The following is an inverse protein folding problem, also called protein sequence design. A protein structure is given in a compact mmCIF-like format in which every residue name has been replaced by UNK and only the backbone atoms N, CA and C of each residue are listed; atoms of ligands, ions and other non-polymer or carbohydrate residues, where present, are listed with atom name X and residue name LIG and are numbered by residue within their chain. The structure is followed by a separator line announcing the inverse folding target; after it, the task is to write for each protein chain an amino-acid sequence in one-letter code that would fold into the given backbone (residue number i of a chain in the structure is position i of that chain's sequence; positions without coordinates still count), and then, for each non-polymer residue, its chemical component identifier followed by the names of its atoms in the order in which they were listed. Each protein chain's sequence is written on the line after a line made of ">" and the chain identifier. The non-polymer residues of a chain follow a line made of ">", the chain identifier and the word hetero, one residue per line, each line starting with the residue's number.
data_IF_582624534006
#
_entry.id   IF_582624534006
#
_cell.length_a   1.000
_cell.length_b   1.000
_cell.length_c   1.000
_cell.angle_alpha   90.00
_cell.angle_beta   90.00
_cell.angle_gamma   90.00
#
_symmetry.space_group_name_H-M   'P 1'
#
loop_
_entity.id
_entity.type
_entity.pdbx_description
1 polymer ?
#
# COMPACT_ATOMS: atom_id res chain seq x y z
N UNK A 1 9.04 -23.61 6.02
CA UNK A 1 7.29 -23.19 6.58
C UNK A 1 6.70 -22.55 5.98
N UNK A 2 5.38 -23.12 5.87
CA UNK A 2 4.37 -22.86 4.82
C UNK A 2 3.40 -22.06 5.67
N UNK A 3 3.65 -20.46 4.75
CA UNK A 3 2.85 -19.16 5.47
C UNK A 3 1.50 -18.98 4.79
N UNK A 4 0.61 -18.33 5.28
CA UNK A 4 -0.77 -17.58 4.41
C UNK A 4 -1.07 -16.67 5.09
N UNK A 5 -0.47 -16.22 5.90
CA UNK A 5 -1.16 -14.76 6.78
C UNK A 5 -0.28 -13.42 5.85
N UNK A 6 -1.30 -12.94 4.79
CA UNK A 6 -0.85 -12.17 4.02
C UNK A 6 -1.62 -10.76 4.57
N UNK A 7 -1.27 -9.49 3.94
CA UNK A 7 -1.88 -8.10 3.98
C UNK A 7 -2.78 -8.24 2.97
N UNK A 8 -3.96 -7.58 3.82
CA UNK A 8 -5.27 -7.58 3.00
C UNK A 8 -4.89 -6.02 1.87
N UNK A 9 -4.77 -6.26 1.16
CA UNK A 9 -4.46 -4.92 0.28
C UNK A 9 -4.15 -5.70 -1.61
N UNK A 10 -5.16 -5.54 -2.26
CA UNK A 10 -5.35 -5.61 -3.31
C UNK A 10 -4.06 -4.75 -4.27
N UNK A 11 -3.66 -3.97 -3.83
CA UNK A 11 -3.00 -2.98 -4.17
C UNK A 11 -1.66 -3.40 -4.04
N UNK A 12 -1.13 -4.18 -3.22
CA UNK A 12 0.60 -4.86 -3.00
C UNK A 12 0.62 -6.37 -3.12
N UNK A 13 -0.86 -7.02 -3.53
CA UNK A 13 -0.37 -8.27 -3.91
C UNK A 13 -1.50 -8.66 -4.94
N UNK A 14 -2.03 -7.67 -6.01
CA UNK A 14 -3.10 -8.02 -7.05
C UNK A 14 -4.62 -8.61 -6.08
N UNK A 15 -5.54 -8.52 -7.17
CA UNK A 15 -6.79 -8.74 -6.95
C UNK A 15 -7.03 -10.48 -6.83
N UNK A 16 -5.79 -10.85 -7.78
CA UNK A 16 -5.65 -12.23 -7.58
C UNK A 16 -5.48 -12.70 -5.99
N UNK A 17 -6.31 -13.43 -5.23
CA UNK A 17 -5.88 -13.93 -3.96
C UNK A 17 -4.75 -15.50 -4.42
N UNK A 18 -3.84 -15.22 -3.49
CA UNK A 18 -2.83 -16.10 -3.54
C UNK A 18 -3.07 -17.63 -2.85
N UNK A 19 -3.41 -18.63 -3.93
CA UNK A 19 -3.83 -19.78 -3.49
C UNK A 19 -3.75 -20.87 -2.69
N UNK A 20 -2.11 -20.66 -2.82
CA UNK A 20 -1.35 -22.14 -1.96
C UNK A 20 -0.54 -21.36 -1.15
N UNK A 21 -0.34 -21.89 0.45
CA UNK A 21 0.69 -21.29 0.97
C UNK A 21 2.30 -20.56 0.62
N UNK A 22 2.77 -19.53 0.69
CA UNK A 22 4.20 -19.43 0.34
C UNK A 22 5.03 -20.36 1.55
N UNK A 23 6.04 -20.76 0.78
CA UNK A 23 7.53 -21.96 1.19
C UNK A 23 7.84 -20.64 1.66
N UNK A 24 8.60 -20.58 3.00
CA UNK A 24 9.74 -19.40 3.49
C UNK A 24 10.83 -20.56 4.65
N UNK A 25 12.24 -20.05 4.32
CA UNK A 25 12.98 -20.47 5.09
C UNK A 25 14.51 -19.31 5.25
N UNK A 26 14.31 -19.02 6.56
CA UNK A 26 15.12 -17.71 6.07
C UNK A 26 14.76 -17.41 7.94
N UNK A 27 15.26 -15.94 8.08
CA UNK A 27 15.40 -15.54 9.29
C UNK A 27 13.90 -14.64 9.18
N UNK A 28 13.24 -14.21 10.17
CA UNK A 28 12.08 -13.17 10.52
C UNK A 28 12.71 -11.87 11.17
N UNK A 29 11.83 -10.80 10.34
CA UNK A 29 11.75 -9.43 11.13
C UNK A 29 10.96 -9.23 11.99
N UNK A 30 11.44 -8.04 12.61
CA UNK A 30 10.34 -7.27 13.40
C UNK A 30 10.14 -6.07 12.82
N UNK A 31 9.31 -5.30 12.72
CA UNK A 31 8.57 -3.94 12.35
C UNK A 31 8.22 -3.14 13.96
N UNK A 32 9.04 -2.24 13.91
CA UNK A 32 8.67 -1.33 15.22
C UNK A 32 6.81 -0.55 14.54
N UNK A 33 5.92 -0.80 15.42
CA UNK A 33 4.58 -0.33 15.13
C UNK A 33 5.14 1.03 15.06
N UNK A 34 5.90 1.82 16.04
CA UNK A 34 5.73 3.42 15.42
C UNK A 34 5.61 3.85 13.87
N UNK A 35 7.17 2.81 13.29
CA UNK A 35 6.90 3.43 11.86
C UNK A 35 6.17 2.92 10.61
N UNK A 36 5.68 4.14 10.23
CA UNK A 36 4.21 4.35 9.31
C UNK A 36 4.92 3.50 8.08
N UNK A 37 5.83 3.68 7.42
CA UNK A 37 6.65 4.06 5.97
C UNK A 37 6.92 2.00 6.18
N UNK A 38 6.86 1.18 6.96
CA UNK A 38 7.18 -0.35 6.77
C UNK A 38 5.67 -1.22 7.22
N UNK A 39 5.75 -1.86 6.30
CA UNK A 39 4.43 -3.25 6.12
C UNK A 39 4.71 -4.43 6.09
N UNK A 40 4.18 -5.37 6.98
CA UNK A 40 3.96 -6.14 7.48
C UNK A 40 3.23 -7.33 5.81
N UNK A 41 4.19 -7.89 5.12
CA UNK A 41 3.21 -8.50 3.69
C UNK A 41 2.84 -10.12 3.97
N UNK A 42 4.23 -10.65 4.30
CA UNK A 42 3.67 -11.92 4.76
C UNK A 42 3.90 -12.05 6.02
N UNK A 43 3.44 -12.66 7.47
CA UNK A 43 3.60 -12.68 8.46
C UNK A 43 3.52 -14.33 9.06
N UNK A 44 3.70 -14.81 10.07
CA UNK A 44 3.83 -16.06 10.59
C UNK A 44 2.25 -15.94 11.00
N UNK A 45 2.35 -17.63 11.19
CA UNK A 45 0.49 -18.17 12.32
C UNK A 45 1.31 -17.61 13.68
N UNK A 46 0.04 -17.18 14.12
CA UNK A 46 0.30 -16.97 16.03
C UNK A 46 0.51 -18.22 16.48
N UNK A 47 0.73 -19.32 16.33
CA UNK A 47 0.76 -20.79 17.14
C UNK A 47 2.60 -20.77 16.69
N UNK A 48 3.70 -20.26 15.56
CA UNK A 48 4.75 -20.21 15.19
C UNK A 48 6.11 -19.67 16.52
N UNK A 49 7.05 -20.12 17.05
CA UNK A 49 7.86 -19.47 18.10
C UNK A 49 8.74 -19.82 16.63
N UNK A 50 9.22 -18.40 16.88
CA UNK A 50 10.90 -18.35 16.20
C UNK A 50 12.13 -18.64 16.99
N UNK A 51 11.93 -19.72 17.97
CA UNK A 51 12.90 -20.21 18.61
C UNK A 51 14.24 -20.93 17.43
N UNK A 52 15.40 -21.00 18.67
CA UNK A 52 16.19 -21.35 17.37
C UNK A 52 17.05 -22.82 17.82
N UNK A 53 16.66 -23.82 16.77
CA UNK A 53 16.22 -25.42 16.75
C UNK A 53 17.33 -26.17 17.58
N UNK A 54 19.10 -25.20 17.96
CA UNK A 54 19.42 -26.06 18.18
C UNK A 54 19.57 -25.58 19.87
N UNK A 55 19.07 -24.52 20.80
CA UNK A 55 19.43 -24.75 21.87
C UNK A 55 17.97 -24.85 21.99
N UNK A 56 17.78 -25.18 23.56
CA UNK A 56 16.63 -25.01 24.56
C UNK A 56 16.49 -23.66 25.29
N UNK A 57 16.12 -22.38 24.73
CA UNK A 57 16.03 -21.29 25.64
C UNK A 57 15.01 -21.46 26.75
N UNK A 58 15.59 -21.37 27.52
CA UNK A 58 14.58 -20.56 28.40
C UNK A 58 14.03 -20.03 28.99
N UNK A 59 14.50 -18.39 27.55
CA UNK A 59 13.95 -17.27 27.84
C UNK A 59 12.47 -17.05 26.72
N UNK A 60 11.55 -16.52 27.36
CA UNK A 60 11.02 -16.42 26.46
C UNK A 60 11.05 -15.76 24.76
N UNK A 61 10.66 -15.64 23.74
CA UNK A 61 10.90 -15.79 22.59
C UNK A 61 10.67 -13.95 22.75
N UNK A 62 11.72 -12.90 22.02
CA UNK A 62 11.46 -11.87 21.90
C UNK A 62 9.82 -11.38 21.41
N UNK A 63 9.68 -11.93 20.69
CA UNK A 63 8.76 -11.78 19.65
C UNK A 63 7.75 -13.22 19.52
N UNK A 64 6.34 -13.45 19.91
CA UNK A 64 5.71 -14.45 19.16
C UNK A 64 4.73 -14.37 18.33
N UNK A 65 4.23 -14.69 17.55
CA UNK A 65 3.25 -15.31 16.57
C UNK A 65 3.38 -14.11 15.27
N UNK A 66 1.96 -13.05 15.30
CA UNK A 66 1.59 -12.24 14.00
C UNK A 66 2.48 -11.20 14.09
N UNK A 67 2.95 -10.87 15.39
CA UNK A 67 4.04 -9.66 15.51
C UNK A 67 5.67 -9.55 14.61
N UNK A 68 5.45 -11.30 14.27
CA UNK A 68 6.84 -11.23 13.22
C UNK A 68 6.33 -11.40 11.73
N UNK A 69 7.38 -10.77 11.43
CA UNK A 69 7.03 -10.63 9.68
C UNK A 69 8.03 -11.51 8.90
N UNK A 70 8.15 -12.39 7.93
CA UNK A 70 8.89 -12.99 7.33
C UNK A 70 9.45 -12.05 6.13
N UNK A 71 8.57 -11.58 5.42
CA UNK A 71 8.53 -10.10 4.21
C UNK A 71 7.80 -8.76 4.38
N UNK A 72 8.76 -7.97 4.28
CA UNK A 72 8.44 -6.40 4.69
C UNK A 72 8.82 -5.56 3.72
N UNK A 73 7.73 -4.36 3.21
CA UNK A 73 8.37 -3.54 2.50
C UNK A 73 7.94 -2.24 2.88
N UNK A 74 9.11 -1.84 2.52
CA UNK A 74 9.30 -0.64 3.04
C UNK A 74 9.06 0.83 1.47
N UNK A 75 7.76 1.25 2.08
CA UNK A 75 7.84 2.67 1.05
C UNK A 75 8.76 4.06 1.44
N UNK A 76 9.42 4.31 1.03
CA UNK A 76 10.47 5.58 1.45
C UNK A 76 9.59 7.14 0.96
N UNK A 77 9.62 7.44 1.64
CA UNK A 77 8.78 9.43 1.32
C UNK A 77 9.24 9.55 0.12
N UNK A 78 9.84 9.13 -0.72
CA UNK A 78 10.70 9.34 -2.24
C UNK A 78 9.69 8.60 -3.08
N UNK A 79 9.09 7.66 -2.42
CA UNK A 79 8.10 6.68 -3.41
C UNK A 79 9.23 5.43 -4.04
N UNK A 80 10.17 5.33 -3.62
CA UNK A 80 11.11 3.86 -3.71
C UNK A 80 10.18 3.04 -2.79
N UNK A 81 10.49 1.81 -3.35
CA UNK A 81 9.50 0.67 -2.81
C UNK A 81 11.36 -0.32 -2.49
N UNK A 82 10.94 -1.07 -1.30
CA UNK A 82 12.68 -1.91 -0.39
C UNK A 82 11.60 -3.13 -0.41
N UNK A 83 11.75 -4.08 -1.18
CA UNK A 83 11.39 -5.67 0.01
C UNK A 83 12.60 -6.44 0.63
N UNK A 84 12.25 -6.48 1.99
CA UNK A 84 12.93 -7.36 2.70
C UNK A 84 12.46 -8.37 2.65
N UNK A 85 13.17 -9.61 2.72
CA UNK A 85 12.91 -11.16 2.56
C UNK A 85 14.20 -11.79 3.41
N UNK A 86 14.12 -12.25 4.37
CA UNK A 86 14.99 -12.83 5.11
C UNK A 86 15.08 -14.57 5.03
N UNK A 87 14.47 -14.86 3.72
CA UNK A 87 14.54 -16.04 2.93
C UNK A 87 15.03 -16.23 1.46
N UNK A 88 16.54 -16.49 1.08
CA UNK A 88 16.70 -16.44 -0.09
C UNK A 88 16.00 -17.61 -0.90
N UNK A 89 15.79 -18.77 -0.37
CA UNK A 89 15.21 -20.22 -0.72
C UNK A 89 14.04 -19.59 -1.23
N UNK A 90 13.47 -18.54 -0.85
CA UNK A 90 12.01 -18.08 -1.36
C UNK A 90 11.51 -17.59 -2.61
N UNK A 91 13.05 -16.92 -3.12
CA UNK A 91 12.75 -16.85 -4.85
C UNK A 91 13.69 -17.90 -5.52
N UNK A 92 13.72 -19.25 -4.83
CA UNK A 92 14.78 -20.13 -5.43
C UNK A 92 13.76 -21.23 -6.33
N UNK A 93 13.96 -21.55 -7.62
CA UNK A 93 13.17 -22.83 -8.62
C UNK A 93 12.55 -23.72 -7.86
N UNK A 94 13.28 -24.11 -6.79
CA UNK A 94 12.29 -25.43 -5.77
C UNK A 94 11.53 -25.05 -5.19
N UNK A 95 11.11 -24.21 -4.48
CA UNK A 95 10.30 -23.80 -3.96
C UNK A 95 8.81 -22.92 -4.77
N UNK A 96 9.38 -22.90 -6.45
CA UNK A 96 8.51 -22.28 -7.24
C UNK A 96 7.44 -23.76 -7.90
N UNK A 97 8.66 -24.95 -7.88
CA UNK A 97 7.83 -25.72 -8.31
C UNK A 97 7.32 -26.93 -6.98
N UNK A 98 7.41 -26.72 -5.69
CA UNK A 98 7.79 -27.27 -4.70
C UNK A 98 5.79 -27.47 -4.17
N UNK A 99 5.55 -28.94 -4.07
CA UNK A 99 4.05 -29.29 -4.03
C UNK A 99 4.16 -29.17 -2.15
N UNK A 100 2.83 -28.06 -1.74
CA UNK A 100 2.60 -27.82 -0.47
C UNK A 100 1.42 -28.47 0.13
N UNK A 101 1.48 -28.57 1.30
CA UNK A 101 -0.17 -29.26 2.03
C UNK A 101 0.24 -28.61 3.57
N UNK A 102 -0.36 -28.16 4.00
CA UNK A 102 -0.50 -27.36 5.35
C UNK A 102 -0.98 -28.49 6.30
N UNK A 103 0.05 -28.38 7.49
CA UNK A 103 -0.47 -29.57 8.42
C UNK A 103 -1.92 -29.46 8.74
N UNK A 104 -2.83 -30.36 8.98
CA UNK A 104 -4.20 -30.37 9.38
C UNK A 104 -4.77 -30.37 8.03
N UNK A 105 -4.70 -29.60 7.13
CA UNK A 105 -5.25 -29.51 5.96
C UNK A 105 -5.28 -30.78 4.83
N UNK A 106 -6.64 -31.37 4.64
CA UNK A 106 -6.84 -31.87 3.31
C UNK A 106 -6.75 -31.61 2.02
N UNK A 107 -6.53 -30.06 1.47
CA UNK A 107 -6.05 -29.62 0.65
C UNK A 107 -4.83 -29.39 0.02
N UNK A 108 -4.30 -30.58 -0.61
CA UNK A 108 -3.01 -30.44 -0.91
C UNK A 108 -3.03 -29.84 -2.71
N UNK A 109 -1.52 -28.92 -2.85
CA UNK A 109 -1.37 -27.70 -3.54
C UNK A 109 -0.23 -28.42 -4.68
N UNK A 110 -0.48 -28.60 -5.49
CA UNK A 110 0.45 -29.10 -6.92
C UNK A 110 1.80 -28.02 -6.90
N UNK A 111 1.81 -26.61 -6.68
CA UNK A 111 2.67 -25.77 -6.45
C UNK A 111 2.42 -24.87 -5.41
N UNK A 112 3.73 -24.56 -4.81
CA UNK A 112 3.62 -23.09 -3.71
C UNK A 112 2.86 -22.32 -4.31
N UNK A 113 2.48 -21.06 -3.61
CA UNK A 113 2.19 -19.72 -3.58
C UNK A 113 3.64 -18.76 -4.12
N UNK A 114 4.47 -18.73 -4.08
CA UNK A 114 6.21 -18.64 -3.57
C UNK A 114 5.92 -17.37 -5.29
N UNK A 115 5.84 -18.49 -6.26
CA UNK A 115 5.90 -17.71 -7.60
C UNK A 115 4.75 -16.28 -8.02
N UNK A 116 3.71 -16.55 -7.71
CA UNK A 116 2.30 -15.93 -7.41
C UNK A 116 2.67 -14.92 -6.43
N UNK A 117 3.16 -14.94 -5.05
CA UNK A 117 3.48 -13.65 -4.64
C UNK A 117 4.12 -12.91 -4.87
N UNK A 118 5.57 -13.54 -5.67
CA UNK A 118 6.25 -12.45 -6.46
C UNK A 118 6.06 -11.66 -7.24
N UNK A 119 5.35 -12.44 -8.05
CA UNK A 119 5.10 -11.33 -9.64
C UNK A 119 4.02 -10.22 -9.42
N UNK A 120 3.35 -10.38 -8.57
CA UNK A 120 2.01 -8.75 -7.95
C UNK A 120 2.76 -7.57 -7.71
N UNK A 121 3.99 -7.57 -7.60
CA UNK A 121 4.22 -6.33 -6.95
C UNK A 121 4.45 -5.34 -8.00
N UNK A 122 4.52 -5.18 -9.24
CA UNK A 122 4.63 -4.06 -9.96
C UNK A 122 3.45 -3.08 -10.62
N UNK A 123 2.34 -3.41 -9.63
CA UNK A 123 0.99 -2.94 -10.32
C UNK A 123 0.41 -1.60 -9.79
N UNK A 124 1.28 -1.38 -9.03
CA UNK A 124 0.08 0.23 -8.75
C UNK A 124 1.20 1.61 -8.48
N UNK A 125 0.94 2.21 -9.38
CA UNK A 125 1.90 4.00 -9.44
C UNK A 125 0.78 4.93 -9.81
N UNK A 126 0.00 5.73 -8.88
CA UNK A 126 -0.81 7.08 -9.21
C UNK A 126 -0.12 8.23 -9.60
N UNK A 127 -0.48 8.78 -10.84
CA UNK A 127 -0.68 10.29 -11.28
C UNK A 127 -1.03 11.21 -11.47
N UNK A 128 -0.66 12.28 -10.87
CA UNK A 128 -1.62 13.77 -10.78
C UNK A 128 -1.20 14.51 -11.56
N UNK A 129 -1.67 14.97 -12.74
CA UNK A 129 -1.94 16.07 -13.57
C UNK A 129 -2.64 17.20 -13.90
N UNK A 130 -2.44 18.02 -14.56
CA UNK A 130 -3.60 19.05 -14.75
C UNK A 130 -4.05 19.80 -13.88
N UNK A 131 -3.65 20.05 -12.57
CA UNK A 131 -4.14 20.56 -11.30
C UNK A 131 -4.72 22.33 -12.41
N UNK A 132 -5.63 22.22 -11.92
CA UNK A 132 -6.54 23.68 -12.52
C UNK A 132 -7.26 24.40 -10.98
N UNK A 133 -7.18 25.92 -11.07
CA UNK A 133 -7.80 26.45 -10.23
C UNK A 133 -8.19 27.99 -10.57
N UNK A 134 -9.20 28.04 -10.13
CA UNK A 134 -9.74 29.43 -10.98
C UNK A 134 -11.19 29.70 -10.62
N UNK A 135 -11.18 31.08 -10.57
CA UNK A 135 -12.78 31.83 -9.52
C UNK A 135 -13.74 31.08 -11.07
N UNK A 136 -14.75 31.29 -9.65
CA UNK A 136 -16.26 30.65 -10.79
C UNK A 136 -16.63 31.45 -12.14
N UNK A 137 -16.71 31.14 -12.78
CA UNK A 137 -16.94 31.77 -14.18
C UNK A 137 -15.63 32.63 -15.11
N UNK A 138 -14.60 32.13 -14.41
CA UNK A 138 -13.02 32.60 -14.98
C UNK A 138 -12.65 30.78 -15.79
N UNK A 139 -12.12 31.26 -16.60
CA UNK A 139 -10.94 30.02 -17.45
C UNK A 139 -9.58 29.80 -16.65
N UNK A 140 -9.24 31.42 -16.28
CA UNK A 140 -7.90 31.84 -16.05
C UNK A 140 -7.24 31.44 -14.93
N UNK A 141 -6.31 30.90 -14.57
CA UNK A 141 -6.13 30.93 -13.09
C UNK A 141 -5.30 32.75 -12.41
N UNK A 142 -6.00 32.95 -11.21
CA UNK A 142 -5.58 34.01 -11.53
C UNK A 142 -4.63 34.37 -10.58
N UNK A 143 -3.68 35.45 -10.40
CA UNK A 143 -2.14 35.75 -9.85
C UNK A 143 -2.83 35.77 -8.39
N UNK A 144 -3.80 36.11 -7.89
CA UNK A 144 -4.02 36.34 -6.66
C UNK A 144 -5.90 35.77 -5.98
N UNK A 145 -5.74 34.90 -5.13
CA UNK A 145 -7.71 35.36 -4.49
C UNK A 145 -7.91 36.39 -3.74
N UNK A 146 -9.13 37.03 -3.16
CA UNK A 146 -9.86 37.97 -2.32
C UNK A 146 -10.75 36.81 -1.72
N UNK A 147 -10.68 37.13 -0.36
CA UNK A 147 -11.52 36.61 0.73
C UNK A 147 -12.81 36.45 0.44
N UNK A 148 -13.88 35.40 0.32
CA UNK A 148 -14.72 35.14 0.06
C UNK A 148 -15.10 34.74 -1.74
N UNK A 149 -14.01 34.94 -2.45
CA UNK A 149 -14.08 34.52 -3.84
C UNK A 149 -14.47 33.24 -3.76
N UNK A 150 -15.01 32.79 -5.13
CA UNK A 150 -15.35 31.59 -5.51
C UNK A 150 -14.22 30.63 -5.78
N UNK A 151 -13.86 29.62 -5.49
CA UNK A 151 -12.78 28.89 -6.31
C UNK A 151 -13.62 27.71 -6.94
N UNK A 152 -12.67 27.50 -7.67
CA UNK A 152 -12.81 26.05 -8.69
C UNK A 152 -11.95 25.72 -8.43
N UNK A 153 -11.49 24.29 -8.12
CA UNK A 153 -10.49 23.34 -8.09
C UNK A 153 -10.57 22.19 -8.89
N UNK A 154 -9.95 21.47 -9.50
CA UNK A 154 -9.79 20.43 -10.35
C UNK A 154 -8.43 19.61 -10.60
N UNK A 155 -8.25 18.66 -10.91
CA UNK A 155 -7.09 17.63 -10.39
C UNK A 155 -7.74 16.33 -11.77
N UNK A 156 -6.66 15.67 -12.46
CA UNK A 156 -6.88 14.64 -13.24
C UNK A 156 -6.09 13.65 -12.55
N UNK A 157 -6.24 12.18 -11.90
CA UNK A 157 -5.67 11.18 -11.38
C UNK A 157 -6.01 9.83 -12.51
N UNK A 158 -4.55 9.44 -12.36
CA UNK A 158 -4.30 8.14 -13.26
C UNK A 158 -3.42 7.08 -12.64
N UNK A 159 -4.11 6.07 -12.61
CA UNK A 159 -3.22 4.68 -12.12
C UNK A 159 -2.75 4.00 -13.44
N UNK A 160 -1.72 3.22 -13.11
CA UNK A 160 -1.00 2.12 -13.96
C UNK A 160 -1.04 1.10 -13.67
N UNK A 161 -2.08 0.37 -14.99
CA UNK A 161 -2.31 -1.03 -14.85
C UNK A 161 -1.48 -2.26 -15.01
N UNK A 162 0.16 -1.64 -15.08
CA UNK A 162 0.98 -2.48 -16.00
C UNK A 162 1.41 -2.56 -17.28
N UNK A 163 0.28 -1.80 -18.04
CA UNK A 163 0.68 -1.60 -19.28
C UNK A 163 0.20 -0.07 -19.92
N UNK A 164 -0.56 0.69 -19.27
CA UNK A 164 -1.41 1.87 -19.87
C UNK A 164 -1.93 2.42 -18.13
N UNK A 165 -1.66 3.83 -18.53
CA UNK A 165 -2.13 4.76 -17.43
C UNK A 165 -3.26 4.71 -17.56
N UNK A 166 -4.42 4.51 -16.72
CA UNK A 166 -6.04 4.58 -16.50
C UNK A 166 -6.58 5.17 -16.02
N UNK A 167 -8.14 6.14 -15.67
CA UNK A 167 -8.30 7.01 -15.16
C UNK A 167 -9.02 6.22 -13.33
N UNK A 168 -8.00 7.11 -12.51
CA UNK A 168 -8.24 6.26 -10.99
C UNK A 168 -9.17 6.66 -10.41
N UNK A 169 -10.43 5.75 -9.71
CA UNK A 169 -11.47 5.57 -9.70
C UNK A 169 -11.36 5.98 -8.32
N UNK A 170 -12.14 6.55 -7.37
CA UNK A 170 -12.42 6.70 -5.84
C UNK A 170 -13.25 7.47 -5.71
N UNK A 171 -13.73 7.29 -4.52
CA UNK A 171 -14.76 8.39 -3.83
C UNK A 171 -14.20 9.05 -2.50
N UNK A 172 -13.05 8.66 -2.31
CA UNK A 172 -12.42 9.39 -1.01
C UNK A 172 -11.48 10.52 -1.20
N UNK A 173 -11.20 11.04 -1.97
CA UNK A 173 -9.84 11.88 -2.45
C UNK A 173 -10.60 13.10 -2.18
N UNK A 174 -9.58 13.79 -1.12
CA UNK A 174 -9.62 15.03 -0.35
C UNK A 174 -9.40 16.07 -0.70
N UNK A 175 -9.24 17.52 -1.21
CA UNK A 175 -8.62 18.50 -1.19
C UNK A 175 -8.55 19.15 0.64
N UNK A 176 -7.61 20.09 0.85
CA UNK A 176 -7.25 20.30 2.04
C UNK A 176 -6.81 21.79 1.35
N UNK A 177 -7.31 23.13 1.95
CA UNK A 177 -6.89 24.46 1.63
C UNK A 177 -6.35 25.09 3.67
N UNK A 178 -5.11 24.80 3.32
CA UNK A 178 -4.09 24.82 4.47
C UNK A 178 -3.60 25.82 4.93
N UNK A 179 -3.00 26.68 5.98
CA UNK A 179 -1.95 27.42 6.25
C UNK A 179 -1.47 27.13 7.82
N UNK A 180 -1.94 27.26 8.60
CA UNK A 180 -1.26 26.46 10.10
C UNK A 180 -2.38 25.25 10.54
N UNK A 181 -3.68 25.54 10.37
CA UNK A 181 -4.75 24.40 10.12
C UNK A 181 -5.81 24.37 9.14
N UNK A 182 -6.06 22.97 8.53
CA UNK A 182 -7.08 23.37 7.37
C UNK A 182 -8.30 24.25 7.66
N UNK A 183 -8.29 25.05 7.00
CA UNK A 183 -9.84 25.92 6.93
C UNK A 183 -10.71 25.23 5.92
N UNK A 184 -10.11 24.68 5.19
CA UNK A 184 -11.36 23.57 3.81
C UNK A 184 -10.66 22.48 4.13
N UNK A 185 -11.57 21.34 4.56
CA UNK A 185 -11.59 20.03 4.18
C UNK A 185 -12.49 19.49 3.87
N UNK A 186 -12.86 19.32 2.09
CA UNK A 186 -13.45 18.85 0.77
C UNK A 186 -13.32 17.53 0.57
N UNK A 187 -14.40 16.75 0.27
CA UNK A 187 -14.00 15.42 -0.56
C UNK A 187 -14.48 15.96 -1.89
N UNK A 188 -13.56 15.28 -2.97
CA UNK A 188 -13.91 16.11 -4.69
C UNK A 188 -15.18 15.37 -4.91
N UNK A 189 -15.43 15.85 -5.65
CA UNK A 189 -16.41 15.21 -6.99
C UNK A 189 -15.50 14.25 -8.31
N UNK A 190 -16.35 13.62 -8.87
CA UNK A 190 -15.40 13.08 -9.93
C UNK A 190 -16.14 12.80 -11.04
N UNK A 191 -15.92 12.77 -12.17
CA UNK A 191 -16.76 12.04 -13.39
C UNK A 191 -16.53 11.03 -13.82
N UNK A 192 -16.18 9.95 -13.18
CA UNK A 192 -15.41 8.28 -12.68
C UNK A 192 -14.70 8.15 -13.93
N UNK A 193 -14.17 9.45 -14.40
CA UNK A 193 -12.63 9.11 -15.93
C UNK A 193 -11.45 10.17 -15.54
N UNK A 194 -11.40 9.86 -14.13
CA UNK A 194 -10.18 10.69 -13.15
C UNK A 194 -10.45 11.93 -13.25
N UNK A 195 -10.83 12.84 -13.79
CA UNK A 195 -11.20 13.84 -13.05
C UNK A 195 -11.88 14.30 -12.02
N UNK A 196 -11.18 14.98 -11.12
CA UNK A 196 -11.88 15.03 -9.62
C UNK A 196 -11.99 16.55 -9.60
N UNK A 197 -12.61 17.17 -8.98
CA UNK A 197 -13.41 18.92 -8.87
C UNK A 197 -14.27 18.93 -7.89
N UNK A 198 -14.18 20.31 -7.36
CA UNK A 198 -14.66 20.77 -6.07
C UNK A 198 -14.81 22.21 -6.26
N UNK A 199 -15.95 22.97 -5.66
CA UNK A 199 -15.76 24.60 -5.63
C UNK A 199 -15.87 24.93 -3.91
N UNK A 200 -15.40 25.78 -3.38
CA UNK A 200 -15.39 26.55 -2.10
C UNK A 200 -15.08 28.03 -2.10
N UNK A 201 -15.53 28.88 -1.18
CA UNK A 201 -15.25 30.02 -0.74
C UNK A 201 -13.83 29.90 -0.12
N UNK A 202 -12.97 30.89 -0.82
CA UNK A 202 -11.59 31.78 -0.02
C UNK A 202 -11.98 31.67 1.10
N UNK A 203 -11.38 31.75 2.50
CA UNK A 203 -11.65 31.64 3.52
C UNK A 203 -11.37 33.06 4.51
N UNK A 204 -11.91 33.64 5.22
CA UNK A 204 -12.00 34.85 5.91
C UNK A 204 -10.73 34.85 6.47
N UNK A 205 -9.70 35.07 6.17
CA UNK A 205 -8.27 35.06 6.45
C UNK A 205 -7.22 35.83 5.40
N UNK A 206 -6.34 36.75 5.71
CA UNK A 206 -5.19 36.94 4.85
C UNK A 206 -3.98 36.56 4.29
N UNK A 207 -3.79 35.46 3.78
CA UNK A 207 -2.45 35.02 4.03
C UNK A 207 -2.37 34.17 2.79
N UNK A 208 -0.77 33.88 2.79
CA UNK A 208 -0.19 32.62 1.70
C UNK A 208 -0.92 31.18 1.96
N UNK A 209 -1.74 30.39 1.51
CA UNK A 209 -2.57 29.15 1.99
C UNK A 209 -1.79 28.17 0.48
#
# INVERSE_FOLDING_TARGET
>A
MAAGDFIQSDVILGRKKIEAPVLFRGIAHSLNLVNNLGLKVLSTSPSIDPANPKTKSLNTPMMTGSAISLVLVVQARSNARILISGSLSMFGNRFFRFEVQKVGSSTRHEKSGNKQFLTEYERDHLKAVNVRHHKVGQADTPSMYRISDDLEYAIEIYEWSGTSWEPYVANDIQVQFYMMSPYVLKTLSTDQKGLYYTSFKVPDAYDVF
#
